data_IF_427298362865
#
_entry.id   IF_427298362865
#
_cell.length_a   1.000
_cell.length_b   1.000
_cell.length_c   1.000
_cell.angle_alpha   90.00
_cell.angle_beta   90.00
_cell.angle_gamma   90.00
#
_symmetry.space_group_name_H-M   'P 1'
#
loop_
_entity.id
_entity.type
_entity.pdbx_description
1 polymer ?
#
# COMPACT_ATOMS: atom_id res chain seq x y z
N UNK A 1 -16.99 -39.04 61.85
CA UNK A 1 -17.22 -40.03 60.10
C UNK A 1 -16.70 -39.92 59.19
N UNK A 2 -15.68 -40.20 58.85
CA UNK A 2 -16.29 -41.82 57.62
C UNK A 2 -17.28 -41.66 56.76
N UNK A 3 -17.37 -42.30 55.76
CA UNK A 3 -16.18 -42.53 54.62
C UNK A 3 -16.84 -42.30 53.28
N UNK A 4 -16.27 -42.06 52.11
CA UNK A 4 -14.96 -43.06 51.77
C UNK A 4 -14.28 -42.16 50.83
N UNK A 5 -13.11 -42.50 50.40
CA UNK A 5 -12.84 -42.82 48.93
C UNK A 5 -13.13 -43.86 47.86
N UNK A 6 -13.37 -43.65 46.53
CA UNK A 6 -13.52 -44.86 45.61
C UNK A 6 -12.75 -44.20 44.30
N UNK A 7 -12.01 -44.93 44.06
CA UNK A 7 -11.38 -44.90 42.57
C UNK A 7 -11.31 -46.68 41.57
N UNK A 8 -12.07 -46.58 40.66
CA UNK A 8 -11.66 -47.44 39.49
C UNK A 8 -12.53 -47.02 38.17
N UNK A 9 -12.21 -47.84 37.08
CA UNK A 9 -12.56 -47.38 35.90
C UNK A 9 -11.55 -47.19 34.74
N UNK A 10 -10.56 -48.10 34.61
CA UNK A 10 -9.63 -47.98 33.33
C UNK A 10 -10.87 -48.73 32.35
N UNK A 11 -11.25 -47.79 31.06
CA UNK A 11 -12.33 -48.48 29.95
C UNK A 11 -11.32 -47.66 28.86
N UNK A 12 -10.16 -48.26 28.25
CA UNK A 12 -9.60 -48.19 26.73
C UNK A 12 -10.74 -48.74 25.94
N UNK A 13 -11.58 -48.04 25.48
CA UNK A 13 -11.97 -48.15 24.11
C UNK A 13 -11.58 -47.85 22.77
N UNK A 14 -11.06 -48.76 22.46
CA UNK A 14 -9.78 -48.95 20.62
C UNK A 14 -11.33 -49.10 19.73
N UNK A 15 -12.24 -48.29 19.32
CA UNK A 15 -12.36 -48.44 18.20
C UNK A 15 -12.05 -48.30 17.06
N UNK A 16 -11.24 -49.74 16.78
CA UNK A 16 -10.80 -49.23 15.26
C UNK A 16 -11.64 -49.32 13.85
N UNK A 17 -12.01 -47.97 13.59
CA UNK A 17 -12.57 -47.11 12.35
C UNK A 17 -11.43 -46.83 11.44
N UNK A 18 -11.43 -47.68 9.98
CA UNK A 18 -10.84 -47.14 8.78
C UNK A 18 -10.55 -45.46 8.79
N UNK A 19 -9.35 -45.14 9.34
CA UNK A 19 -8.94 -43.86 8.75
C UNK A 19 -8.85 -44.09 7.35
N UNK A 20 -9.59 -44.14 6.29
CA UNK A 20 -9.24 -43.38 5.08
C UNK A 20 -8.35 -41.98 5.08
N UNK A 21 -7.08 -42.09 4.93
CA UNK A 21 -6.43 -40.75 5.34
C UNK A 21 -5.83 -40.10 3.79
N UNK A 22 -6.52 -39.86 3.47
CA UNK A 22 -6.58 -38.55 2.32
C UNK A 22 -6.16 -37.13 2.71
N UNK A 23 -5.83 -37.08 3.89
CA UNK A 23 -6.03 -35.83 4.34
C UNK A 23 -4.34 -35.09 4.26
N UNK A 24 -4.85 -33.82 3.61
CA UNK A 24 -4.09 -32.30 3.66
C UNK A 24 -4.17 -32.01 4.66
N UNK A 25 -3.45 -31.41 5.53
CA UNK A 25 -3.78 -30.23 6.39
C UNK A 25 -5.33 -29.33 6.35
N UNK A 26 -6.42 -29.03 7.05
CA UNK A 26 -7.59 -28.46 6.49
C UNK A 26 -6.88 -27.12 6.80
N UNK A 27 -7.60 -26.41 5.12
CA UNK A 27 -6.70 -24.96 5.06
C UNK A 27 -7.33 -23.73 5.96
N UNK A 28 -6.25 -22.60 6.12
CA UNK A 28 -6.15 -21.90 7.17
C UNK A 28 -7.56 -21.04 7.06
N UNK A 29 -8.39 -20.62 8.56
CA UNK A 29 -9.38 -19.85 8.56
C UNK A 29 -9.19 -18.58 8.13
N UNK A 30 -8.43 -18.11 6.53
CA UNK A 30 -8.18 -16.88 6.01
C UNK A 30 -7.88 -17.33 5.04
N UNK A 31 -7.99 -18.56 4.60
CA UNK A 31 -7.37 -19.42 2.74
C UNK A 31 -8.17 -18.29 1.95
N UNK A 32 -9.45 -17.87 2.52
CA UNK A 32 -10.09 -17.15 1.18
C UNK A 32 -9.91 -15.61 1.51
N UNK A 33 -9.93 -14.72 0.42
CA UNK A 33 -9.68 -13.27 -0.03
C UNK A 33 -11.13 -12.71 0.89
N UNK A 34 -12.21 -13.32 0.33
CA UNK A 34 -13.41 -12.79 1.50
C UNK A 34 -13.41 -12.91 2.89
N UNK A 35 -12.06 -14.92 2.89
CA UNK A 35 -13.03 -14.08 5.15
C UNK A 35 -11.31 -14.28 5.33
N UNK A 36 -10.51 -13.09 4.72
CA UNK A 36 -9.25 -12.28 5.27
C UNK A 36 -9.42 -12.04 6.59
N UNK A 37 -8.60 -12.01 7.49
CA UNK A 37 -8.48 -12.02 9.24
C UNK A 37 -7.67 -10.54 9.35
N UNK A 38 -8.21 -9.76 10.79
CA UNK A 38 -7.40 -8.61 11.07
C UNK A 38 -5.96 -9.11 11.65
N UNK A 39 -4.84 -8.57 11.12
CA UNK A 39 -3.67 -8.41 11.31
C UNK A 39 -3.24 -7.23 11.98
N UNK A 40 -1.95 -7.37 13.10
CA UNK A 40 -1.72 -6.33 13.90
C UNK A 40 -0.19 -5.85 13.88
N UNK A 41 -0.16 -5.45 14.16
CA UNK A 41 1.64 -4.55 14.28
C UNK A 41 2.49 -5.80 15.50
N UNK A 42 3.63 -6.03 14.68
CA UNK A 42 4.67 -7.09 15.24
C UNK A 42 4.41 -8.50 14.90
N UNK A 43 4.64 -9.45 15.31
CA UNK A 43 4.94 -10.67 15.02
C UNK A 43 3.64 -11.67 14.93
N UNK A 44 3.16 -12.24 13.35
CA UNK A 44 1.60 -13.19 13.70
C UNK A 44 2.57 -14.36 13.19
N UNK A 45 1.99 -15.83 13.88
CA UNK A 45 2.49 -17.17 13.00
C UNK A 45 1.36 -16.96 12.46
N UNK A 46 1.83 -17.83 11.06
CA UNK A 46 1.13 -17.95 9.87
C UNK A 46 1.34 -19.70 9.04
N UNK A 47 0.47 -20.30 8.43
CA UNK A 47 0.33 -21.29 7.74
C UNK A 47 -0.50 -20.76 6.11
N UNK A 48 0.62 -21.63 5.47
CA UNK A 48 -0.53 -21.39 4.22
C UNK A 48 -0.92 -23.18 3.50
N UNK A 49 -0.17 -24.04 4.28
CA UNK A 49 -0.53 -25.27 4.00
C UNK A 49 -1.91 -25.79 3.91
N UNK A 50 -1.87 -26.33 2.66
CA UNK A 50 -3.62 -26.42 2.62
C UNK A 50 -4.21 -25.60 2.01
N UNK A 51 -3.51 -24.28 1.66
CA UNK A 51 -4.85 -23.38 0.62
C UNK A 51 -4.84 -23.35 -0.29
N UNK A 52 -6.37 -23.16 -0.66
CA UNK A 52 -6.26 -22.89 -2.36
C UNK A 52 -5.71 -21.58 -2.81
N UNK A 53 -6.28 -20.98 -4.07
CA UNK A 53 -5.62 -19.82 -5.13
C UNK A 53 -6.60 -18.88 -5.51
N UNK A 54 -7.23 -17.80 -4.77
CA UNK A 54 -8.24 -17.07 -5.35
C UNK A 54 -7.91 -15.86 -5.64
N UNK A 55 -6.64 -14.95 -5.48
CA UNK A 55 -6.35 -13.79 -5.34
C UNK A 55 -6.27 -13.56 -7.08
N UNK A 56 -6.01 -12.05 -7.41
CA UNK A 56 -5.64 -11.74 -8.73
C UNK A 56 -4.25 -12.18 -8.85
N UNK A 57 -4.20 -12.29 -10.25
CA UNK A 57 -2.36 -12.45 -11.03
C UNK A 57 -2.40 -10.74 -11.22
N UNK A 58 -0.66 -10.35 -11.05
CA UNK A 58 -0.16 -9.02 -11.16
C UNK A 58 1.28 -9.33 -11.96
N UNK A 59 0.80 -9.28 -13.25
CA UNK A 59 2.27 -8.68 -13.98
C UNK A 59 3.33 -7.82 -13.77
N UNK A 60 3.38 -6.81 -12.94
CA UNK A 60 4.16 -5.65 -12.46
C UNK A 60 4.85 -6.79 -11.31
N UNK A 61 3.86 -7.85 -10.62
CA UNK A 61 4.59 -8.09 -9.24
C UNK A 61 5.84 -9.17 -9.52
N UNK A 62 6.01 -9.58 -10.65
CA UNK A 62 7.27 -10.53 -10.65
C UNK A 62 6.83 -11.55 -11.94
N UNK A 63 7.88 -12.27 -12.54
CA UNK A 63 7.95 -13.37 -14.08
C UNK A 63 6.47 -13.68 -14.05
N UNK A 64 5.70 -14.55 -13.64
CA UNK A 64 4.56 -14.95 -13.62
C UNK A 64 3.02 -14.33 -13.02
N UNK A 65 3.94 -13.35 -11.70
CA UNK A 65 2.76 -12.33 -11.39
C UNK A 65 1.63 -13.08 -10.22
N UNK A 66 1.34 -14.45 -9.74
CA UNK A 66 0.78 -14.90 -9.11
C UNK A 66 1.46 -15.55 -7.44
N UNK A 67 0.56 -15.17 -6.69
CA UNK A 67 1.28 -15.73 -5.44
C UNK A 67 0.16 -16.98 -5.44
N UNK A 68 0.51 -18.14 -5.10
CA UNK A 68 -0.01 -19.71 -4.82
C UNK A 68 0.25 -19.60 -2.97
N UNK A 69 -1.58 -20.88 -3.18
CA UNK A 69 -1.44 -21.35 -2.30
C UNK A 69 -1.96 -20.08 -0.92
N UNK A 70 -2.51 -19.13 -1.27
CA UNK A 70 -2.54 -17.28 -0.80
C UNK A 70 -3.02 -17.77 0.51
N UNK A 71 -3.40 -16.66 1.59
CA UNK A 71 -3.82 -16.90 2.63
C UNK A 71 -4.10 -15.10 2.87
N UNK A 72 -4.81 -14.66 3.51
CA UNK A 72 -5.22 -12.91 3.20
C UNK A 72 -5.36 -12.57 4.89
N UNK A 73 -5.10 -11.09 4.61
CA UNK A 73 -5.40 -10.09 6.19
C UNK A 73 -6.07 -8.92 5.66
N UNK A 74 -6.66 -8.22 6.87
CA UNK A 74 -6.80 -7.06 6.82
C UNK A 74 -6.02 -6.48 7.90
N UNK A 75 -5.76 -5.13 7.59
CA UNK A 75 -5.17 -4.56 8.14
C UNK A 75 -5.62 -2.76 8.71
N UNK A 76 -5.90 -2.19 9.47
CA UNK A 76 -6.06 -0.56 9.61
C UNK A 76 -5.42 -0.02 9.57
N UNK A 77 -4.20 0.78 8.98
CA UNK A 77 -3.66 2.00 9.51
C UNK A 77 -3.50 2.81 10.41
N UNK A 78 -2.93 3.12 11.54
CA UNK A 78 -3.02 3.80 13.04
C UNK A 78 -2.55 5.02 12.68
N UNK A 79 -1.62 5.07 11.70
CA UNK A 79 -0.84 6.89 11.12
C UNK A 79 -0.74 6.77 9.93
N UNK A 80 -0.34 8.21 9.33
CA UNK A 80 0.24 8.33 8.17
C UNK A 80 1.77 7.76 8.06
N UNK A 81 2.35 6.97 6.85
CA UNK A 81 3.58 6.52 6.97
C UNK A 81 3.74 5.62 5.90
N UNK A 82 4.59 4.53 6.72
CA UNK A 82 4.80 3.53 5.60
C UNK A 82 5.07 2.43 6.37
N UNK A 83 4.35 1.07 5.82
CA UNK A 83 3.74 0.13 6.26
C UNK A 83 5.08 -1.24 5.61
N UNK A 84 5.67 -1.91 6.43
CA UNK A 84 6.54 -3.04 6.20
C UNK A 84 5.45 -4.18 6.85
N UNK A 85 5.94 -5.00 5.71
CA UNK A 85 5.36 -6.31 5.70
C UNK A 85 6.58 -7.74 5.25
N UNK A 86 6.78 -8.38 6.26
CA UNK A 86 7.81 -9.40 5.87
C UNK A 86 7.78 -10.44 6.90
N UNK A 87 8.01 -11.50 5.71
CA UNK A 87 8.45 -12.93 6.18
C UNK A 87 9.47 -13.44 6.07
N UNK A 88 10.65 -12.65 5.90
CA UNK A 88 11.99 -12.55 5.78
C UNK A 88 12.75 -13.16 6.62
N UNK A 89 13.48 -14.51 6.10
CA UNK A 89 14.24 -15.37 7.65
C UNK A 89 13.43 -15.67 8.26
N UNK A 90 11.85 -16.14 8.52
CA UNK A 90 10.81 -16.27 9.24
C UNK A 90 10.42 -17.07 8.64
N UNK A 91 10.07 -17.52 7.43
CA UNK A 91 9.33 -18.62 6.99
C UNK A 91 10.00 -19.70 6.50
N UNK A 92 9.25 -20.69 6.18
CA UNK A 92 9.71 -22.18 6.28
C UNK A 92 10.30 -22.53 4.24
N UNK A 93 9.31 -21.51 3.90
CA UNK A 93 9.27 -21.86 1.94
C UNK A 93 9.45 -20.69 1.65
N UNK A 94 9.28 -20.67 0.11
CA UNK A 94 9.33 -19.76 -0.89
C UNK A 94 8.53 -18.59 -0.67
N UNK A 95 7.88 -16.98 -0.51
CA UNK A 95 7.26 -16.73 -0.04
C UNK A 95 6.95 -15.59 -1.07
N UNK A 96 5.86 -15.17 -1.54
CA UNK A 96 5.26 -14.24 -2.36
C UNK A 96 4.01 -13.27 -1.55
N UNK A 97 4.30 -12.21 -1.53
CA UNK A 97 3.93 -11.07 -0.85
C UNK A 97 3.41 -9.66 -1.95
N UNK A 98 1.66 -9.46 -1.38
CA UNK A 98 0.83 -8.48 -2.46
C UNK A 98 -0.03 -7.50 -1.18
N UNK A 99 0.26 -6.20 -1.33
CA UNK A 99 -0.44 -5.53 -0.86
C UNK A 99 -1.72 -4.50 -1.75
N UNK A 100 -2.94 -4.86 -1.36
CA UNK A 100 -4.14 -3.94 -1.15
C UNK A 100 -4.52 -2.86 -0.79
N UNK A 101 -4.95 -1.82 -1.60
CA UNK A 101 -6.06 -1.08 -0.75
C UNK A 101 -7.31 -1.22 -0.43
N UNK A 102 -8.36 -1.30 0.54
CA UNK A 102 -9.58 -1.44 0.73
C UNK A 102 -9.00 -3.09 1.45
N UNK A 103 -10.81 -3.66 1.93
CA UNK A 103 -10.49 -4.53 2.85
C UNK A 103 -11.78 -5.15 2.83
N UNK A 104 -12.94 -4.52 1.83
CA UNK A 104 -14.11 -5.13 1.72
C UNK A 104 -14.08 -6.28 1.10
N UNK A 105 -14.82 -7.63 1.63
CA UNK A 105 -15.26 -8.54 0.98
C UNK A 105 -15.82 -8.75 -0.37
N UNK A 106 -16.11 -7.49 -1.08
CA UNK A 106 -16.93 -7.30 -2.38
C UNK A 106 -15.57 -7.18 -3.22
N UNK A 107 -14.60 -6.48 -2.76
CA UNK A 107 -13.52 -6.38 -3.89
C UNK A 107 -12.46 -7.38 -4.01
N UNK A 108 -12.58 -8.64 -3.62
CA UNK A 108 -12.36 -9.90 -3.70
C UNK A 108 -12.94 -10.22 -4.95
N UNK A 109 -11.95 -11.75 -5.55
CA UNK A 109 -12.06 -11.68 -7.32
C UNK A 109 -13.96 -12.72 -6.92
N UNK A 110 -14.67 -12.01 -7.95
CA UNK A 110 -14.62 -11.39 -9.09
C UNK A 110 -14.75 -10.14 -9.16
N UNK A 111 -14.53 -9.33 -7.75
CA UNK A 111 -14.10 -7.85 -7.86
C UNK A 111 -12.56 -7.52 -7.99
N UNK A 112 -12.08 -6.53 -8.13
CA UNK A 112 -10.88 -5.87 -8.26
C UNK A 112 -10.27 -5.24 -7.13
N UNK A 113 -9.34 -5.57 -6.69
CA UNK A 113 -8.43 -5.37 -5.64
C UNK A 113 -7.32 -3.94 -6.21
N UNK A 114 -7.12 -2.61 -5.47
CA UNK A 114 -6.40 -1.94 -6.38
C UNK A 114 -4.60 -2.17 -5.30
N UNK A 115 -4.16 -2.79 -6.27
CA UNK A 115 -2.83 -3.04 -5.95
C UNK A 115 -1.84 -2.08 -5.55
N UNK A 116 -1.16 -1.69 -4.33
CA UNK A 116 -0.64 -1.09 -3.82
C UNK A 116 0.98 -1.11 -4.03
N UNK A 117 1.25 -2.61 -3.32
CA UNK A 117 3.03 -2.80 -3.86
C UNK A 117 3.22 -4.28 -3.31
N UNK A 118 4.22 -4.80 -4.19
CA UNK A 118 4.77 -6.36 -3.61
C UNK A 118 5.47 -6.75 -3.72
N UNK A 119 5.94 -8.03 -3.30
CA UNK A 119 7.37 -8.28 -3.37
C UNK A 119 7.47 -9.74 -3.24
N UNK A 120 8.19 -10.37 -4.10
CA UNK A 120 8.86 -12.27 -4.18
C UNK A 120 10.12 -12.48 -3.56
N UNK A 121 11.14 -12.43 -3.68
CA UNK A 121 12.19 -12.61 -3.03
C UNK A 121 12.62 -11.04 -2.66
N UNK A 122 13.19 -10.95 -1.32
CA UNK A 122 13.63 -9.96 -1.02
C UNK A 122 15.05 -9.92 -0.53
N UNK A 123 15.85 -9.29 -1.23
CA UNK A 123 17.60 -8.60 -1.06
C UNK A 123 17.99 -9.16 0.80
N UNK A 124 18.75 -9.86 0.69
CA UNK A 124 19.38 -10.72 2.06
C UNK A 124 18.75 -11.20 2.85
N UNK A 125 17.58 -11.75 2.48
CA UNK A 125 16.36 -13.19 3.07
C UNK A 125 17.06 -14.27 2.91
N UNK A 126 16.83 -15.06 3.79
CA UNK A 126 17.41 -16.46 3.73
C UNK A 126 15.49 -17.14 3.16
N UNK A 127 16.08 -18.26 2.54
CA UNK A 127 15.19 -18.94 1.75
C UNK A 127 14.14 -18.38 0.97
N UNK A 128 14.63 -17.30 0.15
CA UNK A 128 13.81 -17.15 -1.18
C UNK A 128 12.39 -16.08 -0.15
N UNK A 129 12.64 -15.69 0.91
CA UNK A 129 11.64 -14.86 1.58
C UNK A 129 11.34 -13.46 1.67
N UNK A 130 10.39 -12.79 1.69
CA UNK A 130 9.75 -12.04 1.26
C UNK A 130 10.04 -10.36 2.06
N UNK A 131 9.86 -9.26 1.98
CA UNK A 131 9.52 -8.19 2.15
C UNK A 131 9.30 -7.15 1.53
N UNK A 132 8.18 -5.93 2.20
CA UNK A 132 7.71 -4.93 1.06
C UNK A 132 7.25 -4.22 1.89
N UNK A 133 7.47 -2.86 1.82
CA UNK A 133 7.12 -1.56 2.03
C UNK A 133 6.44 -0.49 1.23
N UNK A 134 5.40 -0.19 2.09
CA UNK A 134 4.53 1.07 0.79
C UNK A 134 4.04 1.54 1.82
N UNK A 135 3.80 3.00 1.21
CA UNK A 135 3.26 4.05 1.74
C UNK A 135 1.65 3.78 2.38
N UNK A 136 1.38 4.25 3.61
CA UNK A 136 0.17 4.35 4.04
C UNK A 136 -0.30 5.87 4.78
N UNK A 137 -1.84 5.65 4.89
CA UNK A 137 -2.48 6.82 5.48
C UNK A 137 -3.35 6.39 6.77
N UNK A 138 -3.50 7.35 7.77
CA UNK A 138 -3.99 6.89 8.52
C UNK A 138 -6.00 6.83 8.58
N UNK A 139 -6.14 5.74 9.40
CA UNK A 139 -7.71 5.12 9.21
C UNK A 139 -7.86 4.32 7.90
N UNK A 140 -7.04 4.29 6.66
CA UNK A 140 -7.11 3.81 5.65
C UNK A 140 -6.41 2.20 6.18
N UNK A 141 -7.98 1.42 4.99
CA UNK A 141 -7.80 -0.07 5.47
C UNK A 141 -6.82 -0.70 4.26
N UNK A 142 -6.13 -1.87 4.22
CA UNK A 142 -5.50 -2.43 3.64
C UNK A 142 -5.45 -4.32 3.27
N UNK A 143 -5.31 -4.86 2.57
CA UNK A 143 -5.68 -5.78 2.38
C UNK A 143 -3.95 -6.60 1.71
N UNK A 144 -3.81 -7.44 2.91
CA UNK A 144 -2.14 -7.73 2.74
C UNK A 144 -2.43 -9.52 2.40
N UNK A 145 -1.61 -9.81 1.20
CA UNK A 145 -1.91 -11.79 0.63
C UNK A 145 -0.62 -12.12 1.27
N UNK A 146 -0.40 -12.92 1.41
CA UNK A 146 0.66 -14.03 1.92
C UNK A 146 0.73 -15.34 1.28
N UNK A 147 1.31 -16.28 0.26
CA UNK A 147 1.59 -17.03 -0.51
C UNK A 147 2.78 -17.61 -0.91
N UNK A 148 3.10 -18.03 -1.91
CA UNK A 148 4.21 -18.54 -2.72
C UNK A 148 4.69 -18.27 -3.68
N UNK A 149 5.59 -18.49 -4.50
CA UNK A 149 6.23 -18.13 -5.80
C UNK A 149 5.45 -19.31 -6.69
N UNK A 150 5.55 -20.63 -6.12
CA UNK A 150 4.77 -21.61 -7.45
C UNK A 150 4.28 -22.62 -6.89
N UNK A 151 3.22 -23.56 -7.45
CA UNK A 151 2.11 -24.42 -7.22
C UNK A 151 3.03 -25.20 -6.12
N UNK A 152 2.61 -25.20 -4.75
CA UNK A 152 3.13 -26.37 -3.90
C UNK A 152 4.23 -25.57 -2.96
N UNK A 153 4.31 -24.52 -3.35
CA UNK A 153 5.76 -23.66 -1.93
C UNK A 153 4.28 -23.17 -0.97
N UNK A 154 4.20 -23.75 -0.56
CA UNK A 154 3.52 -23.79 1.23
C UNK A 154 3.94 -23.91 2.28
N UNK A 155 3.79 -23.64 3.69
CA UNK A 155 4.24 -24.06 4.52
C UNK A 155 4.15 -23.26 5.92
N UNK A 156 4.72 -22.72 7.04
CA UNK A 156 4.65 -21.85 7.87
C UNK A 156 5.70 -20.93 7.98
N UNK A 157 5.11 -19.96 8.92
CA UNK A 157 5.99 -18.82 9.19
C UNK A 157 5.33 -17.48 10.00
N UNK A 158 6.30 -16.77 10.41
CA UNK A 158 5.92 -15.52 10.84
C UNK A 158 5.72 -14.34 9.94
N UNK A 159 4.83 -13.96 9.67
CA UNK A 159 4.88 -12.68 9.40
C UNK A 159 4.79 -11.30 10.17
N UNK A 160 5.68 -10.45 10.12
CA UNK A 160 5.94 -9.13 10.76
C UNK A 160 5.37 -8.06 10.19
N UNK A 161 4.57 -7.61 11.15
CA UNK A 161 3.96 -6.20 10.09
C UNK A 161 4.57 -5.00 11.08
N UNK A 162 5.30 -3.97 10.47
CA UNK A 162 5.47 -2.92 11.01
C UNK A 162 4.93 -1.23 10.82
N UNK A 163 4.76 -0.52 11.25
CA UNK A 163 3.93 0.98 11.01
C UNK A 163 5.18 1.75 11.31
N UNK A 164 6.06 2.31 10.27
CA UNK A 164 6.88 3.55 10.11
C UNK A 164 5.73 4.77 10.30
N UNK A 165 5.91 5.63 11.39
CA UNK A 165 5.62 7.29 11.46
C UNK A 165 6.05 7.53 10.13
N UNK A 166 4.97 7.92 9.03
CA UNK A 166 5.91 9.18 8.21
C UNK A 166 6.54 10.31 8.53
N UNK A 167 7.65 10.66 8.11
CA UNK A 167 8.77 11.34 8.99
C UNK A 167 7.35 12.72 8.17
N UNK A 168 7.04 13.48 9.68
CA UNK A 168 6.38 15.06 9.80
C UNK A 168 7.06 15.99 8.43
N UNK A 169 6.56 16.30 8.19
CA UNK A 169 6.86 17.59 6.83
C UNK A 169 8.05 18.48 7.92
N UNK A 170 8.83 18.31 7.75
CA UNK A 170 10.04 17.96 8.41
C UNK A 170 10.03 19.29 9.64
N UNK A 171 9.53 19.51 10.90
CA UNK A 171 8.99 20.68 11.62
C UNK A 171 10.39 21.19 12.10
N UNK A 172 11.53 20.80 12.09
CA UNK A 172 12.66 21.25 11.93
C UNK A 172 13.67 22.08 11.20
N UNK A 173 12.80 22.13 9.66
CA UNK A 173 12.94 23.01 9.03
C UNK A 173 12.55 24.43 9.47
N UNK A 174 13.60 25.10 10.02
CA UNK A 174 13.41 26.63 10.99
C UNK A 174 13.74 27.74 9.65
N UNK A 175 14.57 27.67 8.36
CA UNK A 175 14.62 28.68 7.38
C UNK A 175 13.69 27.93 5.96
N UNK A 176 12.87 27.32 6.22
CA UNK A 176 12.48 26.88 4.71
C UNK A 176 13.29 26.49 3.36
N UNK A 177 14.46 25.68 3.83
CA UNK A 177 14.55 25.21 2.72
C UNK A 177 14.97 24.21 1.85
N UNK A 178 14.12 23.06 2.83
CA UNK A 178 13.68 21.73 2.55
C UNK A 178 14.43 20.70 3.39
N UNK A 179 15.73 20.91 4.19
CA UNK A 179 16.60 20.44 4.34
C UNK A 179 16.30 20.41 5.65
N UNK A 180 16.58 19.62 7.03
CA UNK A 180 16.84 19.69 8.21
C UNK A 180 18.17 19.45 8.29
N UNK A 181 19.31 21.11 8.60
CA UNK A 181 20.64 20.39 8.50
C UNK A 181 21.32 21.62 9.18
N UNK A 182 22.92 22.04 8.88
CA UNK A 182 23.26 22.97 9.58
C UNK A 182 22.71 24.72 9.46
N UNK A 183 22.09 24.82 8.53
CA UNK A 183 21.22 26.16 8.91
C UNK A 183 20.27 26.52 9.58
N UNK A 184 19.42 24.82 10.07
CA UNK A 184 18.13 25.10 10.54
C UNK A 184 18.68 24.88 12.32
N UNK A 185 19.65 24.24 12.26
CA UNK A 185 20.65 24.65 13.66
C UNK A 185 21.43 25.95 13.79
N UNK A 186 21.53 26.45 13.16
CA UNK A 186 21.98 27.86 13.29
C UNK A 186 20.44 28.75 13.77
N UNK A 187 19.31 28.72 13.21
CA UNK A 187 17.97 29.47 13.36
C UNK A 187 17.73 29.00 14.58
N UNK A 188 17.60 27.47 15.19
CA UNK A 188 17.04 27.30 16.37
C UNK A 188 18.30 27.53 17.53
N UNK A 189 19.68 28.12 17.28
CA UNK A 189 20.97 28.18 18.22
C UNK A 189 21.09 30.27 18.57
N UNK A 190 20.23 30.78 17.52
CA UNK A 190 20.14 32.30 17.50
C UNK A 190 18.78 32.51 18.10
N UNK A 191 17.87 31.78 18.43
CA UNK A 191 16.73 31.93 19.20
C UNK A 191 16.63 31.14 20.85
N UNK A 192 17.97 30.70 21.25
CA UNK A 192 18.32 29.68 22.34
C UNK A 192 17.66 30.93 23.65
N UNK A 193 17.31 29.91 24.42
CA UNK A 193 16.33 30.26 25.80
C UNK A 193 15.13 30.95 25.10
N UNK A 194 14.22 31.37 24.40
CA UNK A 194 12.84 31.71 23.55
C UNK A 194 12.83 31.74 21.82
N UNK A 195 11.86 30.82 21.35
CA UNK A 195 11.55 29.49 21.91
C UNK A 195 11.77 28.77 22.49
N UNK A 196 13.82 28.05 21.64
CA UNK A 196 13.85 27.24 21.78
C UNK A 196 14.61 26.99 23.12
N UNK A 197 14.90 25.49 23.11
CA UNK A 197 16.34 24.95 24.27
C UNK A 197 16.53 23.63 23.85
N UNK A 198 16.98 22.89 24.92
CA UNK A 198 17.45 21.86 25.12
C UNK A 198 16.40 20.49 24.63
N UNK A 199 15.93 20.61 24.46
CA UNK A 199 14.50 19.86 23.98
C UNK A 199 14.54 19.77 22.64
N UNK A 200 14.13 20.78 21.56
CA UNK A 200 14.14 21.21 21.04
C UNK A 200 15.65 21.12 19.74
N UNK A 201 16.81 21.38 20.56
CA UNK A 201 18.11 20.64 19.69
C UNK A 201 17.90 19.15 19.72
N UNK A 202 17.24 18.36 20.64
CA UNK A 202 16.96 17.11 20.49
C UNK A 202 16.40 16.65 19.35
N UNK A 203 15.62 16.85 19.08
CA UNK A 203 14.28 17.13 18.22
C UNK A 203 14.95 17.41 16.54
N UNK A 204 15.15 18.44 16.73
CA UNK A 204 16.57 18.73 15.00
C UNK A 204 17.44 18.00 14.85
N UNK A 205 18.13 17.25 16.32
CA UNK A 205 19.09 16.37 15.52
C UNK A 205 18.55 15.12 15.71
N UNK A 206 17.27 14.58 16.45
CA UNK A 206 16.71 13.52 15.86
C UNK A 206 16.55 13.36 14.12
N UNK A 207 15.65 14.38 13.46
CA UNK A 207 15.29 14.78 12.20
C UNK A 207 16.78 15.18 11.08
N UNK A 208 17.62 14.76 11.45
CA UNK A 208 19.08 15.71 10.84
C UNK A 208 18.76 14.76 9.54
N UNK A 209 19.12 15.66 8.28
CA UNK A 209 18.52 15.48 6.89
C UNK A 209 17.36 14.67 6.61
N UNK A 210 15.74 14.94 7.86
CA UNK A 210 15.07 15.04 7.05
C UNK A 210 14.92 15.93 5.62
N UNK A 211 14.73 15.56 4.81
CA UNK A 211 13.89 16.27 3.91
C UNK A 211 12.13 16.78 3.66
N UNK A 212 11.84 18.03 3.72
CA UNK A 212 10.20 18.29 4.05
C UNK A 212 9.68 16.82 2.87
N UNK A 213 8.51 16.75 2.87
CA UNK A 213 8.08 15.30 1.95
C UNK A 213 7.83 16.07 0.87
N UNK A 214 8.42 16.06 -0.48
CA UNK A 214 8.08 16.58 -1.51
C UNK A 214 7.48 15.88 -2.63
N UNK A 215 6.15 16.64 -3.14
CA UNK A 215 5.57 16.30 -3.96
C UNK A 215 5.82 16.55 -5.34
N UNK A 216 5.01 15.61 -6.54
CA UNK A 216 5.14 16.50 -7.70
C UNK A 216 4.32 17.65 -7.83
N UNK A 217 4.81 18.62 -8.00
CA UNK A 217 4.31 19.99 -8.20
C UNK A 217 3.94 20.04 -9.63
N UNK A 218 2.63 20.27 -10.05
CA UNK A 218 2.67 21.18 -11.45
C UNK A 218 2.35 22.09 -11.43
N UNK A 219 3.14 23.18 -12.00
CA UNK A 219 3.22 24.70 -11.80
C UNK A 219 3.01 25.20 -13.57
N UNK A 220 2.01 26.36 -13.78
CA UNK A 220 2.50 27.27 -14.52
C UNK A 220 1.83 26.67 -16.19
N UNK A 221 0.63 26.05 -16.14
CA UNK A 221 -0.65 25.78 -16.98
C UNK A 221 0.54 24.89 -18.44
N UNK A 222 1.70 24.71 -18.42
CA UNK A 222 2.08 23.51 -19.20
C UNK A 222 3.22 22.95 -18.83
N UNK A 223 3.59 21.71 -18.50
CA UNK A 223 3.96 20.32 -18.64
C UNK A 223 5.61 20.85 -18.08
N UNK A 224 5.63 21.41 -16.30
CA UNK A 224 6.46 21.63 -15.74
C UNK A 224 6.63 20.59 -14.44
N UNK A 225 6.57 19.68 -14.50
CA UNK A 225 6.87 19.36 -12.94
C UNK A 225 8.09 19.39 -12.20
N UNK A 226 7.78 20.07 -11.23
CA UNK A 226 9.04 20.12 -10.05
C UNK A 226 8.46 19.48 -8.74
N UNK A 227 9.36 18.86 -8.06
CA UNK A 227 9.57 18.18 -6.85
C UNK A 227 9.79 19.82 -5.81
N UNK A 228 8.33 20.05 -5.10
CA UNK A 228 8.57 21.01 -4.30
C UNK A 228 7.68 20.50 -2.86
N UNK A 229 7.74 21.26 -2.05
CA UNK A 229 6.56 20.61 -1.14
C UNK A 229 5.38 21.40 -0.92
N UNK A 230 4.72 20.99 -0.33
CA UNK A 230 2.72 21.69 -0.61
C UNK A 230 3.11 22.86 -0.79
N UNK A 231 3.42 23.65 0.68
CA UNK A 231 3.99 24.96 0.38
C UNK A 231 4.32 25.67 -0.53
N UNK A 232 5.10 25.09 -1.22
CA UNK A 232 5.87 25.78 -2.13
C UNK A 232 5.04 25.51 -3.23
N UNK A 233 4.75 24.32 -3.69
CA UNK A 233 3.69 24.32 -4.64
C UNK A 233 2.79 25.38 -5.29
N UNK A 234 2.44 25.19 -3.41
CA UNK A 234 0.51 26.42 -3.38
C UNK A 234 1.47 28.27 -3.35
N UNK A 235 2.94 28.35 -3.21
CA UNK A 235 3.35 29.92 -3.52
C UNK A 235 3.49 29.53 -4.94
N UNK A 236 3.61 28.92 -5.92
CA UNK A 236 3.81 28.97 -6.93
C UNK A 236 2.29 28.45 -7.98
N UNK A 237 1.12 28.75 -7.43
CA UNK A 237 0.08 28.32 -7.58
C UNK A 237 0.09 27.22 -8.52
N UNK A 238 0.37 26.19 -8.24
CA UNK A 238 0.74 25.17 -8.85
C UNK A 238 -0.07 23.98 -8.47
N UNK A 239 -0.13 22.82 -8.91
CA UNK A 239 -1.37 21.22 -8.15
C UNK A 239 0.11 20.51 -7.64
N UNK A 240 -0.62 20.46 -6.35
CA UNK A 240 0.55 19.66 -5.54
C UNK A 240 -0.26 17.83 -6.04
N UNK A 241 0.56 16.93 -5.92
CA UNK A 241 0.31 14.98 -6.34
C UNK A 241 0.10 14.69 -4.86
N UNK A 242 0.42 15.05 -4.09
CA UNK A 242 0.73 14.59 -2.96
C UNK A 242 2.48 14.40 -2.41
N UNK A 243 2.82 13.82 -0.77
CA UNK A 243 4.08 13.74 -0.37
C UNK A 243 4.64 12.47 -1.28
N UNK A 244 5.94 12.16 -1.45
CA UNK A 244 6.49 11.00 -2.34
C UNK A 244 6.00 11.37 -3.79
N UNK A 245 5.07 11.57 -4.41
CA UNK A 245 4.61 11.86 -5.71
C UNK A 245 5.81 12.09 -6.76
N UNK A 246 5.72 11.16 -7.91
CA UNK A 246 7.38 11.27 -8.65
C UNK A 246 7.33 12.45 -9.98
N UNK A 247 7.90 13.28 -9.95
CA UNK A 247 7.86 14.09 -11.40
C UNK A 247 8.65 13.15 -12.49
N UNK A 248 9.68 11.88 -12.50
CA UNK A 248 9.64 10.88 -13.23
C UNK A 248 8.73 10.11 -13.83
N UNK A 249 7.77 9.82 -13.44
CA UNK A 249 6.51 9.34 -13.79
C UNK A 249 5.46 10.47 -14.43
N UNK A 250 5.55 11.87 -14.39
CA UNK A 250 5.49 12.52 -15.87
C UNK A 250 3.75 12.99 -15.21
N UNK A 251 3.32 13.25 -13.91
CA UNK A 251 1.61 13.25 -12.78
C UNK A 251 1.73 14.30 -13.70
N UNK A 252 2.30 15.26 -14.26
CA UNK A 252 1.61 16.33 -14.70
C UNK A 252 1.08 16.14 -16.51
N UNK A 253 2.26 15.19 -16.90
CA UNK A 253 1.66 14.17 -18.38
C UNK A 253 1.85 15.92 -19.48
N UNK A 254 1.22 14.86 -20.38
CA UNK A 254 1.28 15.89 -21.89
C UNK A 254 -1.01 16.85 -21.41
N UNK A 255 -1.15 16.11 -20.95
CA UNK A 255 -2.47 16.73 -20.53
C UNK A 255 -3.20 17.21 -19.21
N UNK A 256 -2.81 18.27 -19.02
CA UNK A 256 -3.07 19.56 -18.44
C UNK A 256 -4.64 19.91 -18.50
N UNK A 257 -5.37 19.22 -19.50
CA UNK A 257 -6.58 19.42 -19.76
C UNK A 257 -7.34 18.31 -18.75
N UNK A 258 -6.89 17.43 -18.03
CA UNK A 258 -7.74 16.63 -17.18
C UNK A 258 -7.68 17.51 -16.02
N UNK A 259 -8.64 18.04 -15.06
CA UNK A 259 -8.97 18.86 -14.47
C UNK A 259 -10.11 18.92 -14.11
N UNK A 260 -10.81 18.89 -12.71
CA UNK A 260 -12.12 18.60 -12.13
C UNK A 260 -12.97 20.22 -12.64
N UNK A 261 -12.50 21.25 -13.51
CA UNK A 261 -13.03 22.30 -14.31
C UNK A 261 -13.33 22.43 -15.22
N UNK A 262 -12.79 21.09 -16.31
CA UNK A 262 -13.14 21.31 -17.56
C UNK A 262 -14.36 20.67 -18.24
N UNK A 263 -15.22 19.86 -16.80
CA UNK A 263 -16.82 19.70 -17.61
C UNK A 263 -16.89 18.33 -17.44
N UNK A 264 -17.78 17.82 -17.74
CA UNK A 264 -18.04 16.49 -17.02
C UNK A 264 -17.26 15.37 -18.32
N UNK A 265 -17.10 14.35 -18.24
CA UNK A 265 -16.28 13.42 -19.00
C UNK A 265 -17.43 12.30 -19.95
N UNK A 266 -18.68 12.50 -19.37
CA UNK A 266 -19.60 11.50 -19.71
C UNK A 266 -20.30 12.70 -21.53
N UNK A 267 -20.57 14.07 -21.15
CA UNK A 267 -20.99 14.86 -22.46
C UNK A 267 -19.55 15.95 -22.85
N UNK A 268 -20.06 15.95 -24.12
CA UNK A 268 -18.98 16.78 -25.57
C UNK A 268 -19.38 18.21 -24.28
N UNK A 269 -17.94 18.68 -24.03
CA UNK A 269 -17.62 20.16 -23.61
C UNK A 269 -17.04 21.14 -24.50
N UNK A 270 -16.65 20.65 -25.15
CA UNK A 270 -16.00 21.56 -26.31
C UNK A 270 -14.72 22.27 -25.92
N UNK A 271 -14.13 21.46 -24.93
CA UNK A 271 -12.78 22.04 -24.45
C UNK A 271 -11.83 21.06 -24.51
N UNK A 272 -10.56 21.00 -24.34
CA UNK A 272 -9.48 19.91 -23.97
C UNK A 272 -9.55 19.06 -23.06
N UNK A 273 -10.02 17.92 -22.71
CA UNK A 273 -10.47 17.12 -21.05
C UNK A 273 -11.99 17.07 -20.56
N UNK A 274 -11.71 17.03 -19.37
CA UNK A 274 -13.06 16.59 -18.40
C UNK A 274 -12.51 16.47 -17.07
N UNK A 275 -13.72 16.47 -16.04
CA UNK A 275 -13.76 16.38 -14.81
C UNK A 275 -13.07 15.56 -14.03
N UNK A 276 -13.28 14.22 -14.52
CA UNK A 276 -13.05 12.82 -13.42
C UNK A 276 -11.60 12.88 -13.86
N UNK A 277 -10.95 13.01 -13.41
CA UNK A 277 -8.86 12.91 -13.56
C UNK A 277 -8.91 11.79 -14.43
N UNK A 278 -9.25 10.26 -13.02
CA UNK A 278 -8.99 8.95 -13.94
C UNK A 278 -9.69 8.28 -15.51
N UNK A 279 -11.23 8.88 -15.38
CA UNK A 279 -11.57 8.50 -16.61
C UNK A 279 -11.15 9.63 -17.92
N UNK A 280 -10.80 10.51 -17.57
CA UNK A 280 -10.22 11.59 -18.46
C UNK A 280 -8.32 11.20 -18.90
N UNK A 281 -7.69 10.65 -17.97
CA UNK A 281 -6.48 10.11 -18.39
C UNK A 281 -6.50 8.77 -19.18
N UNK A 282 -7.46 7.82 -18.65
CA UNK A 282 -7.73 6.80 -19.55
C UNK A 282 -7.65 6.82 -21.48
N UNK A 283 -8.97 7.78 -21.21
CA UNK A 283 -9.59 7.93 -22.40
C UNK A 283 -8.67 9.19 -23.35
N UNK A 284 -7.51 10.05 -22.64
CA UNK A 284 -6.53 10.10 -23.19
C UNK A 284 -5.23 9.53 -23.89
N UNK A 285 -5.25 8.40 -23.01
CA UNK A 285 -4.15 7.84 -22.86
C UNK A 285 -4.41 6.93 -24.61
N UNK A 286 -5.21 6.40 -24.63
CA UNK A 286 -6.18 6.02 -25.94
C UNK A 286 -6.05 6.95 -26.90
N UNK A 287 -6.89 8.15 -27.25
CA UNK A 287 -7.37 9.00 -28.26
C UNK A 287 -6.50 10.52 -27.61
N UNK A 288 -5.24 10.86 -27.41
CA UNK A 288 -5.18 11.85 -27.36
C UNK A 288 -5.41 13.55 -28.03
N UNK A 289 -6.47 13.35 -29.34
CA UNK A 289 -7.33 14.25 -29.43
C UNK A 289 -7.90 14.59 -28.32
N UNK A 290 -8.60 13.82 -27.76
CA UNK A 290 -9.21 14.51 -26.70
C UNK A 290 -8.88 15.22 -25.17
N UNK A 291 -7.60 15.08 -25.47
CA UNK A 291 -6.92 16.41 -24.38
C UNK A 291 -5.64 16.97 -25.14
N UNK A 292 -5.84 17.51 -26.29
CA UNK A 292 -4.51 18.09 -27.32
C UNK A 292 -5.51 19.06 -27.83
N UNK A 293 -6.97 18.69 -28.67
CA UNK A 293 -7.74 19.78 -29.05
C UNK A 293 -8.71 19.50 -28.68
N UNK A 294 -9.68 18.64 -28.51
CA UNK A 294 -11.20 19.05 -27.87
C UNK A 294 -11.87 17.73 -27.34
N UNK A 295 -12.98 17.48 -26.14
CA UNK A 295 -13.29 16.73 -25.55
C UNK A 295 -14.75 16.66 -26.54
N UNK A 296 -14.69 16.23 -27.51
CA UNK A 296 -15.88 15.79 -28.60
C UNK A 296 -16.97 14.65 -27.40
N UNK A 297 -17.72 14.35 -29.07
CA UNK A 297 -18.90 13.29 -28.57
C UNK A 297 -18.04 11.94 -28.79
N UNK A 298 -17.52 11.82 -29.22
CA UNK A 298 -16.45 10.51 -29.50
C UNK A 298 -15.99 10.33 -28.18
N UNK A 299 -14.88 11.31 -27.48
CA UNK A 299 -14.65 11.60 -26.33
C UNK A 299 -15.89 11.24 -25.01
N UNK A 300 -16.88 11.48 -24.96
CA UNK A 300 -17.43 11.33 -24.33
C UNK A 300 -18.44 10.27 -24.56
N UNK A 301 -18.40 9.32 -25.66
CA UNK A 301 -18.89 8.27 -25.89
C UNK A 301 -17.79 7.15 -25.36
N UNK A 302 -16.44 7.29 -25.19
CA UNK A 302 -15.49 6.70 -24.86
C UNK A 302 -15.37 6.40 -23.22
N UNK A 303 -15.13 7.69 -22.90
CA UNK A 303 -15.87 8.05 -20.99
C UNK A 303 -16.81 6.90 -20.85
N UNK A 304 -17.61 7.44 -21.30
CA UNK A 304 -19.32 6.52 -20.84
C UNK A 304 -18.87 4.59 -20.78
N UNK A 305 -18.38 4.47 -21.87
CA UNK A 305 -17.53 2.91 -21.85
C UNK A 305 -16.68 2.51 -20.95
N UNK A 306 -15.71 3.09 -20.85
CA UNK A 306 -14.69 3.18 -19.48
C UNK A 306 -14.66 2.86 -18.41
N UNK A 307 -15.69 4.28 -18.01
CA UNK A 307 -15.92 4.72 -16.98
C UNK A 307 -17.47 4.77 -16.45
N UNK A 308 -18.61 5.38 -17.10
CA UNK A 308 -20.00 4.95 -16.79
C UNK A 308 -20.58 4.06 -16.29
N UNK A 309 -21.16 4.19 -15.07
CA UNK A 309 -21.58 3.46 -14.27
C UNK A 309 -23.21 3.31 -14.31
#
# INVERSE_FOLDING_TARGET
>A
MSHSVLCAGFGVAVLAGSVLAFGGDPAPANDQCADATPLVVGDTAFSTLGADTDGLLHEECQYDGQTYQDIWYTFVASLDGSLTVSTCSQADYDTDLVIYLGCDAIDCPPGDLTLVGCNDDADGCDDFTSEVTVPISADQCYKIRVGGWTIGDEGTGMVTLIETPGQPACQWDLNNDGVVGPPDLAVLLAAWNAPFGPADLAALLAEWNCTNAVGACCVGGKIGCEQLTEEDCNKVEGEYFGDGSSCKDDPCGPNAACNKSAGSCFEANGSPGCDDFFCCKNICFDDPFCCDTEWDQNCADQALKVCGR
#
